data_IF_879281903066
#
_entry.id   IF_879281903066
#
_cell.length_a   1.000
_cell.length_b   1.000
_cell.length_c   1.000
_cell.angle_alpha   90.00
_cell.angle_beta   90.00
_cell.angle_gamma   90.00
#
_symmetry.space_group_name_H-M   'P 1'
#
loop_
_entity.id
_entity.type
_entity.pdbx_description
1 polymer ?
#
# COMPACT_ATOMS: atom_id res chain seq x y z
N UNK A 1 41.25 1.02 -19.16
CA UNK A 1 40.34 0.32 -18.92
C UNK A 1 39.38 0.78 -18.04
N UNK A 2 38.32 0.67 -18.12
CA UNK A 2 37.49 0.34 -17.32
C UNK A 2 36.93 -1.07 -16.32
N UNK A 3 36.80 -1.00 -15.02
CA UNK A 3 36.78 -1.92 -14.30
C UNK A 3 35.95 -2.35 -13.62
N UNK A 4 34.61 -2.94 -13.40
CA UNK A 4 33.91 -2.58 -12.34
C UNK A 4 33.98 -3.97 -10.95
N UNK A 5 33.68 -3.63 -10.07
CA UNK A 5 33.53 -5.06 -8.72
C UNK A 5 32.18 -5.45 -8.71
N UNK A 6 32.53 -6.29 -9.34
CA UNK A 6 31.20 -7.55 -9.65
C UNK A 6 30.26 -8.43 -8.31
N UNK A 7 29.23 -7.78 -7.76
CA UNK A 7 28.40 -8.97 -6.95
C UNK A 7 27.89 -10.27 -7.46
N UNK A 8 28.68 -11.42 -7.51
CA UNK A 8 27.87 -12.47 -7.80
C UNK A 8 26.95 -13.10 -7.08
N UNK A 9 25.85 -13.11 -8.30
CA UNK A 9 24.52 -14.13 -7.42
C UNK A 9 24.70 -14.95 -6.70
N UNK A 10 24.03 -15.12 -5.10
CA UNK A 10 24.53 -16.48 -4.29
C UNK A 10 25.81 -16.63 -3.68
N UNK A 11 26.65 -16.00 -4.24
CA UNK A 11 27.85 -16.14 -3.55
C UNK A 11 28.24 -14.77 -2.50
N UNK A 12 29.02 -15.20 -1.36
CA UNK A 12 29.37 -14.13 -0.83
C UNK A 12 29.52 -12.79 -0.90
N UNK A 13 30.08 -11.89 -0.42
CA UNK A 13 30.99 -10.62 -0.89
C UNK A 13 32.46 -10.67 -0.91
N UNK A 14 33.32 -11.97 -0.45
CA UNK A 14 34.72 -12.05 -0.53
C UNK A 14 34.84 -12.50 -1.99
N UNK A 15 33.79 -13.32 -2.42
CA UNK A 15 34.10 -13.84 -3.91
C UNK A 15 33.90 -12.71 -5.30
N UNK A 16 33.60 -11.36 -4.36
CA UNK A 16 33.74 -10.20 -6.02
C UNK A 16 34.88 -9.90 -6.51
N UNK A 17 34.48 -9.69 -8.12
CA UNK A 17 35.67 -9.62 -8.79
C UNK A 17 35.79 -8.59 -9.10
N UNK A 18 36.83 -7.87 -9.76
CA UNK A 18 37.35 -6.81 -10.93
C UNK A 18 36.97 -7.50 -12.19
N UNK A 19 36.09 -6.79 -12.46
CA UNK A 19 35.79 -7.50 -14.34
C UNK A 19 35.86 -6.53 -15.34
N UNK A 20 36.41 -6.52 -16.59
CA UNK A 20 36.28 -5.03 -17.33
C UNK A 20 35.23 -5.42 -18.11
N UNK A 21 35.00 -3.50 -18.26
CA UNK A 21 33.57 -3.57 -19.59
C UNK A 21 33.06 -4.47 -20.42
N UNK A 22 34.15 -5.23 -21.04
CA UNK A 22 33.30 -5.92 -21.94
C UNK A 22 33.21 -7.35 -21.79
N UNK A 23 33.69 -7.80 -20.34
CA UNK A 23 32.98 -9.70 -19.34
C UNK A 23 31.22 -8.49 -19.56
N UNK A 24 31.04 -7.37 -19.08
CA UNK A 24 29.52 -7.66 -18.44
C UNK A 24 28.44 -7.04 -19.28
N UNK A 25 28.01 -8.40 -19.91
CA UNK A 25 27.02 -8.69 -20.74
C UNK A 25 25.12 -8.32 -19.98
N UNK A 26 25.16 -7.13 -19.26
CA UNK A 26 24.23 -6.81 -18.11
C UNK A 26 23.87 -5.15 -18.81
N UNK A 27 23.42 -4.61 -20.10
CA UNK A 27 23.26 -3.03 -19.73
C UNK A 27 22.29 -2.25 -19.50
N UNK A 28 21.34 -3.09 -18.58
CA UNK A 28 20.38 -2.48 -17.46
C UNK A 28 20.90 -2.17 -16.37
N UNK A 29 21.62 -3.45 -15.76
CA UNK A 29 22.77 -2.94 -14.43
C UNK A 29 23.73 -1.87 -14.65
N UNK A 30 24.00 -1.59 -15.85
CA UNK A 30 25.21 -1.03 -16.45
C UNK A 30 24.59 0.16 -16.03
N UNK A 31 23.57 1.13 -16.71
CA UNK A 31 22.54 2.00 -17.02
C UNK A 31 22.01 2.03 -15.84
N UNK A 32 22.12 1.22 -14.65
CA UNK A 32 21.12 1.60 -13.50
C UNK A 32 22.48 2.47 -12.56
N UNK A 33 23.88 1.29 -12.52
CA UNK A 33 24.45 2.05 -12.17
C UNK A 33 24.90 3.32 -12.31
N UNK A 34 25.01 3.55 -13.40
CA UNK A 34 25.70 5.17 -14.14
C UNK A 34 24.49 6.18 -13.19
N UNK A 35 23.56 5.98 -13.60
CA UNK A 35 22.51 6.65 -12.84
C UNK A 35 22.08 7.23 -11.93
N UNK A 36 22.38 6.05 -10.88
CA UNK A 36 22.65 6.30 -9.66
C UNK A 36 23.98 7.08 -9.26
N UNK A 37 24.89 6.56 -9.96
CA UNK A 37 26.04 7.97 -9.97
C UNK A 37 26.20 8.92 -9.98
N UNK A 38 25.21 9.09 -11.45
CA UNK A 38 24.73 10.63 -11.72
C UNK A 38 24.25 11.21 -10.57
N UNK A 39 23.45 10.61 -10.18
CA UNK A 39 22.20 11.59 -9.38
C UNK A 39 23.21 11.63 -7.62
N UNK A 40 23.85 10.73 -7.72
CA UNK A 40 24.85 10.93 -6.06
C UNK A 40 25.48 12.43 -6.33
N UNK A 41 25.93 12.14 -7.30
CA UNK A 41 26.95 13.19 -8.06
C UNK A 41 26.42 14.64 -8.05
N UNK A 42 25.27 14.45 -9.07
CA UNK A 42 24.16 15.60 -8.79
C UNK A 42 24.10 16.09 -7.63
N UNK A 43 23.93 15.61 -6.63
CA UNK A 43 23.19 15.66 -4.99
C UNK A 43 24.39 16.38 -4.44
N UNK A 44 25.57 16.23 -4.27
CA UNK A 44 26.50 16.19 -3.99
C UNK A 44 26.91 18.15 -4.09
N UNK A 45 26.83 18.23 -5.40
CA UNK A 45 27.33 19.50 -6.08
C UNK A 45 25.89 20.90 -5.65
N UNK A 46 24.92 20.20 -5.23
CA UNK A 46 23.53 21.12 -5.03
C UNK A 46 23.92 21.62 -3.41
N UNK A 47 24.35 20.50 -2.76
CA UNK A 47 25.07 20.94 -1.32
C UNK A 47 25.89 21.29 -0.77
N UNK A 48 26.97 21.60 -2.00
CA UNK A 48 28.50 22.40 -0.92
C UNK A 48 29.35 23.02 -2.60
N UNK A 49 29.33 24.11 -1.81
CA UNK A 49 29.92 25.02 -2.61
C UNK A 49 31.76 24.75 -1.87
N UNK A 50 31.76 23.79 -2.06
CA UNK A 50 33.10 22.64 -1.07
C UNK A 50 33.79 22.86 -2.35
N UNK A 51 35.64 23.33 -2.09
CA UNK A 51 36.36 22.92 -3.55
C UNK A 51 36.71 21.05 -3.48
N UNK A 52 35.80 21.12 -4.73
CA UNK A 52 36.37 19.74 -5.50
C UNK A 52 37.89 19.20 -5.38
N UNK A 53 39.06 20.65 -5.27
CA UNK A 53 40.17 19.66 -5.66
C UNK A 53 40.99 19.23 -5.13
N UNK A 54 40.82 18.99 -3.77
CA UNK A 54 41.69 18.75 -2.94
C UNK A 54 41.61 17.20 -1.99
N UNK A 55 40.59 16.34 -2.42
CA UNK A 55 40.67 14.58 -2.28
C UNK A 55 39.72 13.94 -2.93
N UNK A 56 40.35 13.71 -4.28
CA UNK A 56 39.40 12.64 -4.86
C UNK A 56 39.93 11.43 -4.58
N UNK A 57 40.64 11.22 -3.54
CA UNK A 57 40.44 9.46 -2.99
C UNK A 57 39.15 9.55 -2.42
N UNK A 58 38.83 10.85 -1.19
CA UNK A 58 37.88 10.51 -0.22
C UNK A 58 36.01 10.71 -1.28
N UNK A 59 35.82 10.91 -1.82
CA UNK A 59 35.04 11.03 -3.51
C UNK A 59 34.94 9.83 -3.76
N UNK A 60 35.79 9.39 -4.08
CA UNK A 60 35.48 7.84 -4.86
C UNK A 60 35.32 6.81 -3.85
N UNK A 61 35.48 6.49 -2.79
CA UNK A 61 35.24 6.12 -1.30
C UNK A 61 33.63 6.35 -1.41
N UNK A 62 33.49 7.11 -1.27
CA UNK A 62 31.93 8.12 -0.51
C UNK A 62 31.11 7.19 -1.83
N UNK A 63 31.16 7.61 -3.49
CA UNK A 63 30.74 6.86 -4.61
C UNK A 63 30.28 5.60 -4.02
N UNK A 64 31.85 5.08 -4.26
CA UNK A 64 31.63 3.37 -3.94
C UNK A 64 30.84 3.30 -2.57
N UNK A 65 30.78 3.81 -1.86
CA UNK A 65 30.15 3.33 -0.67
C UNK A 65 28.21 3.46 -0.62
N UNK A 66 28.33 4.52 -1.32
CA UNK A 66 26.63 4.99 -1.89
C UNK A 66 26.09 3.84 -2.22
N UNK A 67 26.99 3.45 -3.72
CA UNK A 67 27.02 2.35 -4.35
C UNK A 67 26.43 0.97 -4.25
N UNK A 68 26.89 0.74 -3.11
CA UNK A 68 26.80 -0.42 -1.99
C UNK A 68 25.82 -0.23 -1.27
N UNK A 69 25.54 0.77 -0.55
CA UNK A 69 24.18 0.95 -0.07
C UNK A 69 22.62 0.66 -0.62
N UNK A 70 22.79 1.15 -1.71
CA UNK A 70 21.74 1.73 -2.93
C UNK A 70 21.33 0.12 -3.28
N UNK A 71 22.74 -0.81 -3.83
CA UNK A 71 22.57 -1.89 -4.27
C UNK A 71 22.04 -3.42 -3.29
N UNK A 72 22.46 -2.84 -1.48
CA UNK A 72 21.44 -3.52 -0.79
C UNK A 72 20.51 -3.70 -0.23
N UNK A 73 20.17 -2.11 -0.25
CA UNK A 73 18.65 -1.44 -0.42
C UNK A 73 17.90 -1.89 -1.49
N UNK A 74 18.17 -2.03 -2.60
CA UNK A 74 17.14 -2.75 -4.04
C UNK A 74 16.85 -4.09 -3.23
N UNK A 75 17.85 -4.93 -3.03
CA UNK A 75 17.62 -6.41 -2.60
C UNK A 75 17.05 -6.62 -1.79
N UNK A 76 16.87 -5.56 -0.58
CA UNK A 76 16.42 -5.69 0.54
C UNK A 76 14.61 -5.25 0.59
N UNK A 77 14.62 -4.31 -0.65
CA UNK A 77 12.61 -3.72 -1.11
C UNK A 77 12.71 -5.04 -1.96
N UNK A 78 13.62 -5.57 -2.82
CA UNK A 78 12.58 -6.91 -3.62
C UNK A 78 12.09 -7.90 -2.90
N UNK A 79 13.19 -8.26 -1.98
CA UNK A 79 12.58 -9.62 -1.15
C UNK A 79 11.45 -9.14 0.15
N UNK A 80 10.93 -7.85 -0.24
CA UNK A 80 9.93 -7.29 0.62
C UNK A 80 8.82 -7.28 -0.21
N UNK A 81 9.19 -6.85 -1.53
CA UNK A 81 7.93 -6.82 -2.42
C UNK A 81 7.50 -8.27 -2.57
N UNK A 82 8.45 -9.46 -2.82
CA UNK A 82 8.18 -10.88 -3.14
C UNK A 82 8.00 -11.25 -1.94
N UNK A 83 7.74 -11.26 -0.25
CA UNK A 83 7.45 -11.47 0.47
C UNK A 83 5.56 -10.92 0.55
N UNK A 84 5.53 -9.54 0.74
CA UNK A 84 4.36 -8.84 0.38
C UNK A 84 3.60 -9.77 -0.72
N UNK A 85 4.09 -10.20 -1.51
CA UNK A 85 3.45 -11.20 -2.80
C UNK A 85 3.00 -12.26 -2.29
N UNK A 86 3.93 -12.58 -1.96
CA UNK A 86 3.58 -14.31 -0.96
C UNK A 86 2.48 -14.29 0.05
N UNK A 87 2.63 -13.42 0.61
CA UNK A 87 1.19 -13.56 1.87
C UNK A 87 -0.06 -12.62 1.02
N UNK A 88 -0.27 -11.64 0.45
CA UNK A 88 -1.39 -11.08 -0.47
C UNK A 88 -2.49 -12.53 -0.70
N UNK A 89 -3.83 -12.44 -0.15
CA UNK A 89 -4.66 -13.64 -1.07
C UNK A 89 -5.29 -12.46 -1.98
N UNK A 90 -5.14 -11.56 -2.33
CA UNK A 90 -5.81 -10.81 -3.72
C UNK A 90 -4.87 -10.67 -4.89
N UNK A 91 -5.70 -10.67 -6.09
CA UNK A 91 -5.38 -10.79 -7.71
C UNK A 91 -4.52 -9.74 -7.30
N UNK A 92 -4.32 -8.41 -7.18
CA UNK A 92 -3.83 -7.73 -7.52
C UNK A 92 -2.24 -7.68 -6.84
N UNK A 93 -1.20 -7.05 -8.06
CA UNK A 93 0.30 -6.87 -7.42
C UNK A 93 0.71 -6.16 -6.40
N UNK A 94 1.31 -6.22 -5.75
CA UNK A 94 2.06 -5.23 -4.75
C UNK A 94 3.35 -5.19 -5.16
N UNK A 95 3.75 -4.03 -5.98
CA UNK A 95 4.92 -2.96 -6.30
C UNK A 95 5.60 -2.14 -4.95
N UNK A 96 7.19 -2.25 -4.81
CA UNK A 96 7.93 -1.74 -4.34
C UNK A 96 8.80 -0.79 -5.02
N UNK A 97 9.18 0.12 -4.35
CA UNK A 97 10.35 0.98 -5.54
C UNK A 97 10.60 2.32 -4.52
N UNK A 98 11.91 2.53 -4.27
CA UNK A 98 12.17 3.57 -3.94
C UNK A 98 13.84 4.27 -4.63
N UNK A 99 13.28 5.50 -5.67
CA UNK A 99 14.35 5.77 -6.53
C UNK A 99 15.07 6.99 -6.13
N UNK A 100 14.31 7.68 -4.28
CA UNK A 100 14.49 9.16 -3.60
C UNK A 100 15.50 8.87 -2.93
N UNK A 101 16.06 8.33 -2.18
CA UNK A 101 17.04 7.78 -0.86
C UNK A 101 17.18 6.61 -1.00
N UNK A 102 17.77 6.33 0.37
CA UNK A 102 18.30 5.18 0.94
C UNK A 102 17.91 4.25 2.09
N UNK A 103 16.64 4.25 2.09
CA UNK A 103 15.24 3.83 3.18
C UNK A 103 14.86 2.01 2.54
N UNK A 104 15.48 1.29 3.55
CA UNK A 104 15.02 0.02 3.15
C UNK A 104 13.37 -0.24 3.20
N UNK A 105 12.83 -1.64 3.48
CA UNK A 105 11.62 -2.18 4.24
C UNK A 105 11.67 -1.31 5.15
N UNK A 106 10.58 -1.41 5.93
CA UNK A 106 10.30 -1.05 7.72
C UNK A 106 10.48 -2.33 8.44
N UNK A 107 11.04 -2.46 9.36
CA UNK A 107 11.22 -3.54 10.21
C UNK A 107 10.74 -4.14 10.58
N UNK A 108 9.38 -3.43 11.63
CA UNK A 108 7.97 -4.27 12.34
C UNK A 108 7.10 -3.44 11.46
N UNK A 109 6.67 -4.13 10.06
CA UNK A 109 5.37 -4.17 9.63
C UNK A 109 5.16 -5.68 9.16
N UNK A 110 4.14 -6.15 9.43
CA UNK A 110 3.53 -7.62 9.08
C UNK A 110 2.56 -7.24 8.24
N UNK A 111 2.57 -7.71 6.90
CA UNK A 111 1.44 -7.95 5.99
C UNK A 111 -0.25 -8.47 6.49
N UNK A 112 -0.60 -8.27 7.02
CA UNK A 112 -2.09 -8.71 7.45
C UNK A 112 -2.89 -8.99 6.25
N UNK A 113 -3.91 -10.16 5.55
CA UNK A 113 -5.19 -10.16 5.03
C UNK A 113 -6.62 -10.17 5.41
N UNK A 114 -6.68 -10.73 7.11
CA UNK A 114 -7.90 -10.13 7.53
C UNK A 114 -7.63 -9.34 9.15
N UNK A 115 -8.58 -8.83 9.67
CA UNK A 115 -8.58 -8.31 11.08
C UNK A 115 -7.89 -9.12 11.74
N UNK A 116 -6.76 -8.93 12.53
CA UNK A 116 -6.90 -9.67 13.69
C UNK A 116 -7.65 -9.23 14.92
N UNK A 117 -8.36 -9.74 15.76
CA UNK A 117 -8.84 -9.40 16.95
C UNK A 117 -8.06 -9.15 18.31
N UNK A 118 -7.98 -8.30 18.85
CA UNK A 118 -7.51 -8.38 20.17
C UNK A 118 -7.91 -9.37 20.78
N UNK A 119 -7.05 -10.12 21.74
CA UNK A 119 -7.55 -11.03 23.31
C UNK A 119 -8.82 -10.59 23.39
N UNK A 120 -9.71 -11.67 23.83
CA UNK A 120 -11.77 -10.85 23.93
C UNK A 120 -12.28 -10.45 23.09
N UNK A 121 -12.13 -10.46 22.00
CA UNK A 121 -12.69 -9.91 21.04
C UNK A 121 -13.39 -10.30 19.79
N UNK A 122 -14.69 -11.67 20.37
CA UNK A 122 -14.87 -12.31 19.41
C UNK A 122 -15.59 -12.22 18.33
N UNK A 123 -15.61 -12.10 17.02
CA UNK A 123 -16.10 -11.86 15.85
C UNK A 123 -17.40 -12.67 15.39
N UNK A 124 -17.92 -13.14 16.65
CA UNK A 124 -18.99 -14.37 16.66
C UNK A 124 -20.08 -14.17 16.09
N UNK A 125 -20.50 -12.75 15.83
CA UNK A 125 -22.04 -12.75 15.11
C UNK A 125 -21.67 -12.30 13.35
N UNK A 126 -21.95 -13.78 13.02
CA UNK A 126 -21.62 -14.32 11.66
C UNK A 126 -23.07 -14.03 11.55
N UNK A 127 -23.92 -13.74 10.69
CA UNK A 127 -25.42 -13.58 9.97
C UNK A 127 -25.61 -14.57 9.81
N UNK A 128 -26.62 -14.35 10.77
CA UNK A 128 -27.95 -15.53 10.84
C UNK A 128 -29.37 -15.73 9.81
N UNK A 129 -29.17 -14.58 8.53
CA UNK A 129 -30.00 -14.55 7.20
C UNK A 129 -28.99 -14.22 6.51
N UNK A 130 -29.48 -14.30 5.53
CA UNK A 130 -29.32 -14.42 4.08
C UNK A 130 -29.91 -14.08 3.05
N UNK A 131 -30.15 -13.91 1.87
CA UNK A 131 -31.04 -13.40 1.06
C UNK A 131 -31.36 -15.13 0.32
N UNK A 132 -32.74 -14.97 -0.36
CA UNK A 132 -33.19 -16.32 -1.21
C UNK A 132 -33.31 -16.18 -2.40
N UNK A 133 -32.91 -14.82 -2.94
CA UNK A 133 -33.65 -14.34 -3.99
C UNK A 133 -33.06 -14.85 -5.61
N UNK A 134 -33.37 -14.84 -6.52
CA UNK A 134 -32.82 -15.47 -7.61
C UNK A 134 -32.49 -14.25 -8.52
N UNK A 135 -33.23 -13.17 -8.05
CA UNK A 135 -32.87 -12.00 -9.35
C UNK A 135 -32.23 -10.59 -8.28
N UNK A 136 -30.54 -10.49 -8.44
CA UNK A 136 -30.03 -10.21 -7.62
C UNK A 136 -29.55 -8.76 -7.85
N UNK A 137 -30.55 -7.95 -8.76
CA UNK A 137 -30.62 -6.55 -9.17
C UNK A 137 -31.87 -5.50 -8.66
N UNK A 138 -33.03 -6.55 -8.56
CA UNK A 138 -34.56 -5.67 -8.44
C UNK A 138 -35.38 -6.71 -7.11
N UNK A 139 -34.78 -5.66 -6.20
CA UNK A 139 -35.55 -5.49 -5.22
C UNK A 139 -36.12 -6.03 -3.96
N UNK A 140 -35.40 -7.48 -3.78
CA UNK A 140 -35.85 -8.06 -2.44
C UNK A 140 -34.21 -8.84 -2.27
N UNK A 141 -33.21 -7.75 -1.36
CA UNK A 141 -31.47 -8.63 -1.49
C UNK A 141 -31.16 -7.73 -0.12
N UNK A 142 -30.25 -8.23 0.27
CA UNK A 142 -29.56 -7.63 1.75
C UNK A 142 -29.55 -6.44 2.65
N UNK A 143 -29.08 -5.28 1.30
CA UNK A 143 -29.81 -4.28 1.41
C UNK A 143 -31.05 -3.61 1.84
N UNK A 144 -32.04 -4.39 1.00
CA UNK A 144 -33.40 -4.26 1.00
C UNK A 144 -34.07 -4.50 2.37
N UNK A 145 -33.24 -5.40 2.99
CA UNK A 145 -33.64 -6.26 4.43
C UNK A 145 -33.70 -4.81 5.52
N UNK A 146 -31.88 -4.54 5.26
CA UNK A 146 -31.15 -3.31 6.01
C UNK A 146 -31.94 -2.18 5.91
N UNK A 147 -32.98 -1.82 5.10
CA UNK A 147 -33.68 -0.51 4.81
C UNK A 147 -32.56 0.52 3.55
N UNK A 148 -31.63 -0.05 3.26
CA UNK A 148 -30.77 0.91 2.07
C UNK A 148 -30.91 0.32 0.91
N UNK A 149 -30.64 1.02 0.02
CA UNK A 149 -30.48 1.21 -1.12
C UNK A 149 -29.00 0.16 -1.41
N UNK A 150 -29.13 -0.30 -2.89
CA UNK A 150 -28.24 -1.32 -3.12
C UNK A 150 -26.99 -0.38 -3.70
N UNK A 151 -25.68 -0.74 -2.82
CA UNK A 151 -24.79 0.06 -3.01
C UNK A 151 -24.02 0.23 -4.78
N UNK A 152 -24.68 -0.51 -5.26
CA UNK A 152 -23.60 -1.15 -6.95
C UNK A 152 -24.55 -0.98 -7.90
N UNK A 153 -24.08 -0.26 -8.89
CA UNK A 153 -24.63 -0.43 -9.90
C UNK A 153 -24.38 -1.80 -11.13
N UNK A 154 -24.37 -1.86 -12.48
CA UNK A 154 -24.56 -3.00 -13.10
C UNK A 154 -22.71 -2.86 -13.45
N UNK A 155 -22.20 -2.01 -13.47
CA UNK A 155 -20.15 -2.09 -13.68
C UNK A 155 -19.67 -2.22 -12.63
N UNK A 156 -20.14 -2.82 -11.73
CA UNK A 156 -19.45 -2.87 -10.25
C UNK A 156 -19.09 -1.71 -9.55
N UNK A 157 -20.29 -0.73 -10.10
CA UNK A 157 -19.14 0.78 -9.98
C UNK A 157 -20.12 1.47 -8.20
N UNK A 158 -19.71 2.18 -7.57
CA UNK A 158 -20.51 2.67 -5.85
C UNK A 158 -21.43 3.78 -6.91
N UNK A 159 -22.99 3.94 -6.31
CA UNK A 159 -23.99 5.00 -6.61
C UNK A 159 -24.26 5.53 -5.18
N UNK A 160 -24.40 5.21 -3.90
CA UNK A 160 -24.32 5.79 -2.97
C UNK A 160 -23.59 6.39 -2.98
N UNK A 161 -23.93 7.84 -1.56
CA UNK A 161 -23.35 9.07 -1.46
C UNK A 161 -22.67 7.79 -0.36
N UNK A 162 -20.92 9.01 0.38
CA UNK A 162 -20.55 9.03 1.11
C UNK A 162 -21.32 8.76 2.51
N UNK A 163 -20.77 8.24 3.35
CA UNK A 163 -21.85 7.88 5.10
C UNK A 163 -22.57 6.85 4.45
N UNK A 164 -23.76 6.40 3.22
CA UNK A 164 -24.64 5.17 3.83
C UNK A 164 -23.79 3.98 3.78
N UNK A 165 -24.38 3.15 4.41
CA UNK A 165 -23.80 2.09 4.76
C UNK A 165 -24.05 0.56 3.77
N UNK A 166 -22.58 -0.05 3.08
CA UNK A 166 -22.91 -1.12 2.12
C UNK A 166 -23.23 -2.31 2.88
N UNK A 167 -24.37 -2.93 2.69
CA UNK A 167 -24.55 -4.17 3.20
C UNK A 167 -25.07 -5.38 1.55
N UNK A 168 -23.50 -5.79 1.69
CA UNK A 168 -23.21 -7.36 0.72
C UNK A 168 -24.10 -8.38 0.87
N UNK A 169 -23.80 -9.12 -0.15
CA UNK A 169 -24.45 -10.69 0.35
C UNK A 169 -23.17 -11.44 1.34
N UNK A 170 -24.04 -11.94 1.81
CA UNK A 170 -23.20 -12.85 3.29
C UNK A 170 -22.86 -14.15 3.04
N UNK A 171 -22.38 -15.20 3.38
CA UNK A 171 -22.32 -16.51 3.05
C UNK A 171 -23.45 -17.63 3.82
N UNK A 172 -24.68 -16.92 4.24
CA UNK A 172 -26.02 -17.57 4.58
C UNK A 172 -26.84 -17.03 2.59
N UNK A 173 -26.71 -16.01 2.55
CA UNK A 173 -27.11 -15.91 0.99
C UNK A 173 -27.05 -17.43 -0.31
N UNK A 174 -28.11 -17.35 -0.84
CA UNK A 174 -28.13 -18.61 -1.57
C UNK A 174 -27.36 -18.01 -2.90
N UNK A 175 -27.17 -16.84 -3.40
CA UNK A 175 -26.51 -16.38 -4.35
C UNK A 175 -24.84 -16.79 -4.56
N UNK A 176 -24.14 -17.21 -5.44
CA UNK A 176 -22.92 -17.92 -5.75
C UNK A 176 -22.19 -16.22 -6.10
N UNK A 177 -20.74 -17.01 -5.91
CA UNK A 177 -19.84 -15.98 -5.76
C UNK A 177 -19.38 -14.67 -6.94
N UNK A 178 -20.36 -14.99 -8.27
CA UNK A 178 -20.66 -13.71 -9.33
C UNK A 178 -22.04 -12.93 -8.80
N UNK A 179 -22.36 -13.33 -7.71
CA UNK A 179 -23.37 -11.68 -7.29
C UNK A 179 -22.77 -10.85 -7.21
N UNK A 180 -23.53 -9.91 -7.64
CA UNK A 180 -23.26 -8.57 -8.24
C UNK A 180 -23.36 -7.60 -6.92
N UNK A 181 -23.38 -7.83 -6.06
CA UNK A 181 -23.82 -7.40 -4.60
C UNK A 181 -22.87 -8.14 -3.68
N UNK A 182 -21.75 -9.03 -4.32
CA UNK A 182 -20.86 -9.60 -3.38
C UNK A 182 -19.22 -8.75 -4.62
N UNK A 183 -18.84 -7.66 -4.20
CA UNK A 183 -18.16 -6.64 -4.63
C UNK A 183 -16.58 -6.38 -3.18
N UNK A 184 -17.14 -5.81 -2.27
CA UNK A 184 -15.82 -5.25 -1.25
C UNK A 184 -15.24 -6.97 -0.88
N UNK A 185 -15.75 -7.99 -0.66
CA UNK A 185 -15.46 -9.17 -0.53
C UNK A 185 -14.50 -9.78 -1.36
N UNK A 186 -14.99 -10.11 -2.85
CA UNK A 186 -14.14 -10.31 -3.90
C UNK A 186 -12.96 -9.45 -3.79
N UNK A 187 -12.79 -8.50 -2.92
CA UNK A 187 -11.23 -7.26 -3.67
C UNK A 187 -10.50 -6.66 -2.56
N UNK A 188 -11.15 -6.75 -1.31
CA UNK A 188 -10.44 -6.13 0.08
C UNK A 188 -11.01 -6.95 1.23
N UNK A 189 -9.93 -6.72 2.44
CA UNK A 189 -10.31 -7.12 3.65
C UNK A 189 -10.64 -6.27 4.79
N UNK A 190 -10.64 -6.61 5.87
CA UNK A 190 -11.31 -5.77 6.60
C UNK A 190 -10.54 -4.89 7.79
N UNK A 191 -11.06 -3.64 8.11
CA UNK A 191 -10.20 -2.90 8.97
C UNK A 191 -10.76 -2.27 10.09
N UNK A 192 -10.64 -2.13 11.77
CA UNK A 192 -11.31 -1.53 13.31
C UNK A 192 -10.55 -0.54 13.97
N UNK A 193 -10.73 0.43 14.34
CA UNK A 193 -10.36 1.39 15.30
C UNK A 193 -10.15 1.55 16.90
N UNK A 194 -10.38 0.95 17.45
CA UNK A 194 -10.35 0.57 18.50
C UNK A 194 -8.95 0.25 19.22
N UNK A 195 -8.41 -0.76 19.26
CA UNK A 195 -6.82 -0.79 19.44
C UNK A 195 -5.89 0.98 18.76
N UNK A 196 -6.50 1.24 18.27
CA UNK A 196 -5.49 2.34 17.48
C UNK A 196 -5.25 3.53 18.46
N UNK A 197 -6.28 4.17 19.47
CA UNK A 197 -6.17 5.05 20.62
C UNK A 197 -5.06 4.27 21.78
N UNK A 198 -4.73 3.52 21.89
CA UNK A 198 -4.10 3.20 22.92
C UNK A 198 -2.52 3.60 22.45
N UNK A 199 -2.48 3.41 21.22
CA UNK A 199 -0.61 3.38 20.07
C UNK A 199 -0.57 4.87 19.93
N UNK A 200 -1.64 5.72 20.05
CA UNK A 200 -1.27 7.10 19.50
C UNK A 200 -0.02 7.83 20.54
N UNK A 201 0.10 7.25 21.55
CA UNK A 201 1.12 8.24 22.83
C UNK A 201 2.42 7.77 21.95
N UNK A 202 2.78 6.85 21.14
CA UNK A 202 3.62 6.17 20.89
C UNK A 202 4.47 6.64 19.37
N UNK A 203 2.93 7.17 18.74
CA UNK A 203 3.19 7.40 17.21
C UNK A 203 3.27 8.97 16.91
N UNK A 204 2.67 9.96 17.88
CA UNK A 204 2.92 11.26 17.61
C UNK A 204 4.27 11.50 17.91
N UNK A 205 5.19 10.61 18.55
CA UNK A 205 6.86 11.12 18.66
C UNK A 205 7.35 10.71 17.37
N UNK A 206 7.30 9.73 16.97
CA UNK A 206 7.29 9.08 15.02
C UNK A 206 6.90 10.14 14.25
N UNK A 207 5.16 10.49 14.31
CA UNK A 207 5.22 11.76 13.28
C UNK A 207 4.14 11.09 12.07
N UNK A 208 4.21 9.50 12.61
CA UNK A 208 3.14 8.50 11.97
C UNK A 208 1.71 8.24 12.11
N UNK A 209 0.97 8.43 11.12
CA UNK A 209 -0.53 7.96 11.74
C UNK A 209 -1.10 6.77 10.21
N UNK A 210 -0.56 5.54 11.27
CA UNK A 210 -1.41 4.15 10.94
C UNK A 210 -2.88 4.21 11.61
N UNK A 211 -3.31 5.20 12.27
CA UNK A 211 -4.73 4.93 12.60
C UNK A 211 -5.61 5.71 11.38
N UNK A 212 -6.97 5.16 11.66
CA UNK A 212 -8.36 5.68 10.83
C UNK A 212 -9.07 4.75 12.02
N UNK A 213 -9.98 6.14 12.95
CA UNK A 213 -10.69 6.64 13.04
C UNK A 213 -11.70 6.03 12.44
N UNK A 214 -13.14 5.10 13.49
CA UNK A 214 -14.37 4.29 12.75
C UNK A 214 -15.49 5.49 13.19
N UNK A 215 -15.26 6.31 13.54
CA UNK A 215 -16.10 7.38 14.08
C UNK A 215 -17.13 7.72 12.99
N UNK A 216 -18.11 7.63 12.72
CA UNK A 216 -18.84 7.87 11.48
C UNK A 216 -19.23 9.30 11.26
N UNK A 217 -18.44 10.06 11.62
CA UNK A 217 -18.71 11.51 11.43
C UNK A 217 -17.20 12.48 10.94
N UNK A 218 -16.47 11.96 9.85
CA UNK A 218 -15.76 13.14 9.45
C UNK A 218 -16.01 13.48 8.41
N UNK A 219 -15.74 14.89 7.63
CA UNK A 219 -16.15 15.50 6.34
C UNK A 219 -14.59 15.94 5.99
N UNK A 220 -13.66 14.71 6.11
CA UNK A 220 -12.48 15.27 5.05
C UNK A 220 -12.54 14.78 4.07
N UNK A 221 -12.07 15.34 3.27
CA UNK A 221 -11.76 15.09 1.48
C UNK A 221 -10.42 14.44 1.79
N UNK A 222 -10.81 12.87 1.48
CA UNK A 222 -9.66 11.91 1.26
C UNK A 222 -10.25 11.87 -0.47
N UNK A 223 -8.94 11.39 -1.20
CA UNK A 223 -9.70 11.15 -2.59
C UNK A 223 -10.21 9.89 -3.10
N UNK A 224 -9.98 9.25 -1.78
CA UNK A 224 -10.97 7.99 -2.32
C UNK A 224 -12.23 7.85 -0.94
N UNK A 225 -13.54 7.86 -1.21
CA UNK A 225 -14.51 7.47 -0.22
C UNK A 225 -14.42 6.54 0.54
N UNK A 226 -14.79 6.67 1.85
CA UNK A 226 -14.40 5.85 2.88
C UNK A 226 -16.14 5.17 3.36
N UNK A 227 -16.47 3.87 2.99
CA UNK A 227 -17.77 3.36 3.09
C UNK A 227 -17.30 2.08 4.49
N UNK A 228 -18.20 2.12 5.11
CA UNK A 228 -18.45 0.85 6.23
C UNK A 228 -19.81 0.16 5.31
N UNK A 229 -19.46 -1.64 5.55
CA UNK A 229 -19.02 -2.56 4.64
C UNK A 229 -20.40 -3.54 5.72
N UNK A 230 -20.64 -4.29 5.71
CA UNK A 230 -21.57 -5.37 6.38
C UNK A 230 -22.02 -6.34 5.71
N UNK A 231 -21.04 -7.69 5.83
CA UNK A 231 -20.54 -9.07 4.94
C UNK A 231 -21.88 -9.72 5.59
N UNK A 232 -20.64 -11.19 6.35
CA UNK A 232 -20.93 -11.91 7.63
C UNK A 232 -21.20 -11.49 9.17
N UNK A 233 -20.30 -9.89 8.85
CA UNK A 233 -20.77 -9.63 10.21
C UNK A 233 -21.92 -8.14 10.07
N UNK A 234 -22.72 -8.29 10.69
CA UNK A 234 -23.73 -7.54 10.98
C UNK A 234 -23.82 -6.71 12.56
N UNK A 235 -22.69 -6.84 12.92
CA UNK A 235 -22.67 -5.95 14.26
C UNK A 235 -22.04 -4.45 13.51
N UNK A 236 -22.84 -3.23 13.83
CA UNK A 236 -22.63 -2.11 13.55
C UNK A 236 -21.40 -0.98 14.27
N UNK A 237 -21.15 -1.65 15.50
CA UNK A 237 -19.82 -1.11 15.69
C UNK A 237 -18.59 -1.45 15.37
N UNK A 238 -18.82 -2.64 14.38
CA UNK A 238 -17.68 -3.62 14.23
C UNK A 238 -17.39 -3.99 12.56
N UNK A 239 -18.08 -2.35 11.92
CA UNK A 239 -18.05 -2.72 10.20
C UNK A 239 -17.06 -3.00 9.75
N UNK A 240 -16.66 -3.36 8.29
CA UNK A 240 -15.20 -3.31 7.48
C UNK A 240 -15.19 -2.38 6.78
N UNK A 241 -14.46 -1.49 6.73
CA UNK A 241 -13.85 -0.22 6.01
C UNK A 241 -13.72 -0.47 4.55
N UNK A 242 -13.74 0.17 3.22
CA UNK A 242 -13.54 -0.50 2.02
C UNK A 242 -13.80 1.03 1.34
N UNK A 243 -12.18 1.27 0.71
CA UNK A 243 -12.00 2.83 -0.34
C UNK A 243 -12.49 2.37 -1.19
N UNK A 244 -13.51 3.67 -2.00
CA UNK A 244 -13.63 3.67 -3.15
C UNK A 244 -13.07 4.96 -4.06
N UNK A 245 -12.74 4.48 -5.20
CA UNK A 245 -12.16 5.89 -6.13
C UNK A 245 -13.52 6.78 -5.99
N UNK A 246 -13.35 8.10 -6.08
CA UNK A 246 -14.44 9.39 -6.05
C UNK A 246 -14.27 9.21 -7.29
N UNK A 247 -13.33 9.35 -8.44
CA UNK A 247 -13.22 9.71 -9.66
C UNK A 247 -12.43 8.34 -10.20
N UNK A 248 -11.84 8.37 -11.81
CA UNK A 248 -10.88 7.88 -12.57
C UNK A 248 -9.91 8.41 -12.15
N UNK A 249 -9.42 7.46 -11.73
CA UNK A 249 -7.45 7.26 -11.44
C UNK A 249 -6.60 6.78 -12.58
N UNK A 250 -5.57 7.89 -12.80
CA UNK A 250 -4.89 7.32 -14.07
C UNK A 250 -3.81 6.51 -13.28
N UNK A 251 -2.83 5.91 -14.27
CA UNK A 251 -2.19 4.78 -14.12
C UNK A 251 -0.95 5.26 -13.78
N UNK A 252 -0.08 5.12 -12.32
CA UNK A 252 0.84 5.93 -11.93
C UNK A 252 0.39 6.48 -11.15
N UNK A 253 -0.62 7.28 -10.66
CA UNK A 253 -1.51 8.53 -10.34
C UNK A 253 -1.22 7.73 -8.66
N UNK A 254 -0.78 9.03 -7.54
CA UNK A 254 -0.33 8.58 -6.06
C UNK A 254 -2.22 8.92 -5.39
N UNK A 255 -1.91 7.89 -5.00
CA UNK A 255 -3.83 8.05 -4.35
C UNK A 255 -4.15 8.69 -3.06
N UNK A 256 -3.06 9.06 -2.78
CA UNK A 256 -3.21 10.23 -1.15
C UNK A 256 -2.55 11.39 -1.73
N UNK A 257 -3.36 12.03 -1.05
CA UNK A 257 -2.71 13.55 -1.31
C UNK A 257 -1.41 14.19 -0.92
N UNK A 258 -0.61 14.24 -1.28
CA UNK A 258 0.60 15.49 -0.96
C UNK A 258 0.10 16.93 -1.93
N UNK A 259 -1.32 17.41 -1.95
CA UNK A 259 -1.79 17.54 -3.47
C UNK A 259 -1.34 18.81 -4.31
N UNK A 260 -0.25 19.44 -3.66
CA UNK A 260 0.41 20.76 -4.67
C UNK A 260 -1.41 21.33 -5.27
N UNK A 261 -2.49 21.42 -4.60
CA UNK A 261 -3.91 21.58 -5.12
C UNK A 261 -3.85 23.66 -4.58
N UNK A 262 -4.65 24.02 -5.80
CA UNK A 262 -4.79 25.36 -5.16
C UNK A 262 -5.60 25.56 -4.15
N UNK A 263 -6.76 24.74 -3.60
CA UNK A 263 -7.09 24.41 -2.57
C UNK A 263 -6.66 23.83 -1.19
N UNK A 264 -5.35 23.39 -1.42
CA UNK A 264 -4.45 22.87 -0.22
C UNK A 264 -4.32 24.03 1.20
N UNK A 265 -4.72 22.93 1.99
CA UNK A 265 -4.99 23.84 3.38
C UNK A 265 -3.26 24.07 4.77
N UNK A 266 -2.88 23.17 3.46
CA UNK A 266 -1.21 23.35 3.80
C UNK A 266 -0.70 22.35 4.89
N UNK A 267 -1.63 21.43 5.65
CA UNK A 267 -1.54 20.85 6.64
C UNK A 267 -2.29 19.01 6.61
N UNK A 268 -1.75 18.65 7.35
CA UNK A 268 -2.41 16.65 7.67
C UNK A 268 -3.23 16.79 8.19
N UNK A 269 -3.10 17.52 9.08
CA UNK A 269 -4.20 18.53 10.69
C UNK A 269 -3.99 19.47 11.01
#
# INVERSE_FOLDING_TARGET
MEYYLVKWKGWPDSTNTWEPLQNLKCPLLLQQFSNDKHNYLSQVKKGKAISLKDNNKALKRAIAGYMVKKAKQRTALQRWQDELNRRKNHKGMIFVKNTVDLEGPPSDFYYINEYKPAPGISLLDKAIFGCSGTDYFFEKCCPAEAGVLLAYNKNQQIKIPPGTPIYECNSRCQCGPDCPNRIVQKRHPVIRSEEAERREQLYDNKGITYLFDLDYESDEFTRDAVFNVFTDNLDTHLPQIALFSTRTINAGEETVCKCGAVTCRGYLN
#
